data_IF_736573651738
#
_entry.id   IF_736573651738
#
_cell.length_a   1.000
_cell.length_b   1.000
_cell.length_c   1.000
_cell.angle_alpha   90.00
_cell.angle_beta   90.00
_cell.angle_gamma   90.00
#
_symmetry.space_group_name_H-M   'P 1'
#
loop_
_entity.id
_entity.type
_entity.pdbx_description
1 polymer ?
#
# COMPACT_ATOMS: atom_id res chain seq x y z
N UNK A 1 3.91 19.40 -3.79
CA UNK A 1 2.55 19.85 -3.48
C UNK A 1 2.03 18.58 -3.13
N UNK A 2 1.26 19.33 -1.80
CA UNK A 2 0.15 18.38 -0.48
C UNK A 2 -0.63 18.04 -0.88
N UNK A 3 -1.78 17.46 -1.41
CA UNK A 3 -2.66 17.24 -2.04
C UNK A 3 -3.25 16.79 -0.58
N UNK A 4 -4.42 17.33 -0.26
CA UNK A 4 -5.33 16.91 1.00
C UNK A 4 -6.52 15.75 0.27
N UNK A 5 -5.90 14.36 0.72
CA UNK A 5 -6.83 13.66 -0.01
C UNK A 5 -7.92 12.76 1.13
N UNK A 6 -9.15 13.67 0.37
CA UNK A 6 -10.73 13.65 1.33
C UNK A 6 -10.61 11.77 1.48
N UNK A 7 -10.23 10.56 0.93
CA UNK A 7 -10.14 9.48 0.79
C UNK A 7 -9.06 8.79 -0.10
N UNK A 8 -7.93 8.31 0.88
CA UNK A 8 -6.54 7.72 0.06
C UNK A 8 -7.15 6.15 -0.80
N UNK A 9 -8.31 5.12 -0.58
CA UNK A 9 -8.45 4.26 -1.15
C UNK A 9 -9.52 4.66 -2.36
N UNK A 10 -9.77 6.04 -2.54
CA UNK A 10 -10.37 6.04 -4.05
C UNK A 10 -9.39 6.87 -4.91
N UNK A 11 -8.09 7.19 -4.76
CA UNK A 11 -7.16 7.54 -5.03
C UNK A 11 -6.12 6.32 -5.89
N UNK A 12 -6.07 5.00 -5.25
CA UNK A 12 -5.31 3.95 -5.56
C UNK A 12 -6.27 3.53 -6.75
N UNK A 13 -7.60 3.32 -6.65
CA UNK A 13 -8.36 2.79 -7.80
C UNK A 13 -8.23 3.80 -8.92
N UNK A 14 -7.70 4.81 -9.06
CA UNK A 14 -7.79 5.85 -9.93
C UNK A 14 -6.03 6.16 -10.09
N UNK A 15 -5.11 5.81 -9.91
CA UNK A 15 -3.73 6.27 -10.14
C UNK A 15 -2.50 5.12 -10.21
N UNK A 16 -3.10 4.07 -10.09
CA UNK A 16 -2.18 2.78 -10.23
C UNK A 16 -2.25 2.21 -11.73
N UNK A 17 -2.35 3.18 -12.66
CA UNK A 17 -2.86 2.07 -13.95
C UNK A 17 -1.40 2.11 -14.52
N UNK A 18 -0.36 0.96 -14.20
CA UNK A 18 0.77 0.62 -15.02
C UNK A 18 0.59 0.86 -16.36
N UNK A 19 0.80 1.76 -17.11
CA UNK A 19 0.42 2.38 -18.27
C UNK A 19 2.10 2.06 -19.00
N UNK A 20 3.27 2.25 -18.14
CA UNK A 20 4.04 2.54 -18.42
C UNK A 20 5.38 1.27 -19.42
N UNK A 21 4.72 -0.29 -19.25
CA UNK A 21 5.15 -1.02 -20.12
C UNK A 21 5.01 -1.91 -21.71
N UNK A 22 5.57 -1.18 -21.92
CA UNK A 22 5.68 -1.18 -23.70
C UNK A 22 6.26 -2.64 -23.84
N UNK A 23 5.12 -3.48 -23.67
CA UNK A 23 5.37 -4.81 -24.20
C UNK A 23 5.72 -5.20 -25.97
N UNK A 24 7.07 -5.78 -26.45
CA UNK A 24 7.31 -5.73 -27.76
C UNK A 24 6.86 -7.02 -28.68
N UNK A 25 6.61 -8.34 -27.45
CA UNK A 25 6.08 -10.03 -27.78
C UNK A 25 4.62 -10.04 -27.15
N UNK A 26 4.22 -11.05 -28.23
CA UNK A 26 2.81 -11.90 -27.74
C UNK A 26 3.63 -12.89 -26.79
N UNK A 27 4.79 -13.45 -26.64
CA UNK A 27 4.93 -14.60 -25.55
C UNK A 27 5.46 -13.19 -24.60
N UNK A 28 5.93 -12.32 -24.35
CA UNK A 28 5.89 -11.66 -23.26
C UNK A 28 4.65 -10.92 -22.77
N UNK A 29 3.83 -10.51 -23.58
CA UNK A 29 2.20 -10.27 -23.26
C UNK A 29 1.11 -11.13 -22.48
N UNK A 30 1.64 -12.38 -23.22
CA UNK A 30 1.03 -13.76 -22.15
C UNK A 30 1.87 -14.04 -21.01
N UNK A 31 2.87 -14.15 -20.60
CA UNK A 31 3.31 -14.32 -19.38
C UNK A 31 3.11 -12.85 -18.65
N UNK A 32 3.30 -11.74 -19.25
CA UNK A 32 2.68 -10.58 -18.24
C UNK A 32 1.28 -10.55 -17.74
N UNK A 33 -0.10 -10.98 -18.77
CA UNK A 33 -1.33 -11.42 -17.93
C UNK A 33 -1.22 -12.42 -17.41
N UNK A 34 -0.23 -12.73 -16.85
CA UNK A 34 -0.30 -14.15 -15.98
C UNK A 34 0.56 -13.68 -14.71
N UNK A 35 1.15 -12.69 -14.81
CA UNK A 35 1.50 -11.65 -13.41
C UNK A 35 0.64 -11.27 -12.98
N UNK A 36 0.92 -11.48 -11.21
CA UNK A 36 -0.23 -10.91 -10.44
C UNK A 36 0.45 -10.44 -9.41
N UNK A 37 0.22 -9.43 -8.83
CA UNK A 37 1.28 -8.50 -8.01
C UNK A 37 0.19 -8.10 -6.39
N UNK A 38 1.08 -7.69 -5.24
CA UNK A 38 0.50 -7.35 -4.58
C UNK A 38 0.90 -5.86 -3.88
N UNK A 39 -0.02 -5.62 -2.93
CA UNK A 39 -0.15 -4.30 -2.82
C UNK A 39 -0.40 -4.25 -1.20
N UNK A 40 0.96 -3.46 -0.10
CA UNK A 40 1.03 -3.35 0.76
C UNK A 40 1.28 -1.90 1.08
N UNK A 41 -0.29 -1.25 2.33
CA UNK A 41 0.20 0.15 3.06
C UNK A 41 0.27 0.26 4.48
N UNK A 42 1.43 0.80 4.55
CA UNK A 42 2.17 0.71 6.16
C UNK A 42 2.31 2.04 6.77
N UNK A 43 2.38 1.98 7.74
CA UNK A 43 2.87 3.26 8.21
C UNK A 43 3.99 3.28 9.45
N UNK A 44 5.37 3.50 9.19
CA UNK A 44 6.51 3.56 10.02
C UNK A 44 6.64 4.32 10.86
N UNK A 45 5.54 5.27 10.99
CA UNK A 45 5.69 6.16 12.13
C UNK A 45 4.73 6.20 13.32
N UNK A 46 4.15 5.07 13.07
CA UNK A 46 3.21 4.46 14.73
C UNK A 46 3.61 4.48 15.56
N UNK A 47 3.33 4.61 16.68
CA UNK A 47 2.43 5.96 17.11
C UNK A 47 1.87 7.11 16.84
N UNK A 48 3.70 7.68 16.79
CA UNK A 48 4.59 8.65 17.24
C UNK A 48 5.53 8.65 15.74
N UNK A 49 5.86 9.74 14.88
CA UNK A 49 7.18 9.61 13.89
C UNK A 49 8.75 9.76 14.71
N UNK A 50 8.08 10.48 16.25
CA UNK A 50 9.08 10.76 17.26
C UNK A 50 9.44 9.21 18.25
N UNK A 51 8.14 8.50 18.39
CA UNK A 51 8.79 7.34 19.11
C UNK A 51 8.14 6.33 18.16
N UNK A 52 8.38 5.63 17.42
CA UNK A 52 7.62 4.82 16.68
C UNK A 52 7.55 3.44 16.90
N UNK A 53 7.75 3.08 17.92
CA UNK A 53 7.43 1.60 19.14
C UNK A 53 6.08 0.35 18.43
N UNK A 54 5.52 1.30 17.93
CA UNK A 54 4.89 0.06 16.52
C UNK A 54 4.97 -0.40 15.23
N UNK A 55 5.96 1.03 14.94
CA UNK A 55 6.50 0.93 13.30
C UNK A 55 6.91 -1.00 13.20
N UNK A 56 6.68 -1.58 11.86
CA UNK A 56 5.21 -0.58 11.21
C UNK A 56 4.10 -0.82 11.32
N UNK A 57 2.88 -0.39 11.09
CA UNK A 57 1.73 -0.17 11.07
C UNK A 57 0.61 -0.98 10.07
N UNK A 58 0.47 -2.14 9.64
CA UNK A 58 0.03 -2.44 8.46
C UNK A 58 -1.65 -1.75 8.39
N UNK A 59 -2.35 -1.31 7.91
CA UNK A 59 -3.23 -0.32 7.18
C UNK A 59 -3.79 -1.71 6.08
N UNK A 60 -3.05 -2.06 5.10
CA UNK A 60 -3.79 -2.58 4.36
C UNK A 60 -2.94 -3.43 3.78
N UNK A 61 -3.83 -4.93 2.89
CA UNK A 61 -2.64 -5.71 2.25
C UNK A 61 -3.79 -6.46 1.36
N UNK A 62 -3.28 -6.11 0.10
CA UNK A 62 -4.16 -6.66 -1.08
C UNK A 62 -3.12 -7.84 -2.06
N UNK A 63 -3.51 -8.78 -2.19
CA UNK A 63 -2.85 -9.99 -3.19
C UNK A 63 -3.29 -10.54 -4.44
N UNK A 64 -2.75 -11.22 -5.28
CA UNK A 64 -3.40 -11.50 -6.45
C UNK A 64 -4.19 -10.68 -7.51
N UNK A 65 -3.68 -9.39 -7.29
CA UNK A 65 -4.11 -8.10 -7.91
C UNK A 65 -3.25 -8.99 -9.66
N UNK A 66 -3.93 -9.00 -10.30
CA UNK A 66 -4.02 -9.18 -12.29
C UNK A 66 -3.91 -8.48 -12.74
N UNK A 67 -2.17 -8.28 -13.24
CA UNK A 67 -1.07 -7.30 -13.81
C UNK A 67 -2.07 -5.91 -14.85
N UNK A 68 -2.95 -6.03 -15.28
CA UNK A 68 -3.66 -5.56 -16.40
C UNK A 68 -5.05 -5.01 -15.64
N UNK A 69 -5.04 -5.06 -14.38
CA UNK A 69 -6.08 -4.54 -13.65
C UNK A 69 -5.61 -3.79 -12.39
N UNK A 70 -6.72 -3.61 -11.68
CA UNK A 70 -6.29 -2.79 -10.00
C UNK A 70 -6.54 -3.37 -9.11
N UNK A 71 -6.29 -2.60 -7.98
CA UNK A 71 -6.53 -3.46 -6.25
C UNK A 71 -8.28 -4.05 -6.32
N UNK A 72 -8.93 -3.45 -6.77
CA UNK A 72 -10.46 -4.37 -6.72
C UNK A 72 -10.56 -5.46 -7.37
N UNK A 73 -9.55 -5.86 -8.45
CA UNK A 73 -9.56 -7.30 -8.28
C UNK A 73 -8.57 -8.64 -8.42
N UNK A 74 -7.98 -7.65 -7.32
CA UNK A 74 -7.08 -8.59 -6.01
C UNK A 74 -7.99 -9.37 -5.25
N UNK A 75 -7.83 -9.68 -4.22
CA UNK A 75 -7.64 -10.50 -2.43
C UNK A 75 -7.22 -9.88 -2.19
N UNK A 76 -8.22 -8.69 -0.94
CA UNK A 76 -8.19 -8.23 0.36
C UNK A 76 -7.71 -9.21 1.12
N UNK A 77 -6.76 -9.45 1.97
CA UNK A 77 -6.20 -10.14 3.11
C UNK A 77 -6.31 -9.78 4.32
N UNK A 78 -5.86 -8.08 4.28
CA UNK A 78 -6.03 -7.75 5.01
C UNK A 78 -6.87 -6.25 5.23
N UNK A 79 -8.22 -6.19 5.65
CA UNK A 79 -9.30 -4.97 4.95
C UNK A 79 -8.46 -3.99 5.50
N UNK A 80 -8.98 -2.66 4.69
CA UNK A 80 -8.14 -1.49 5.08
C UNK A 80 -8.55 -0.75 5.79
N UNK A 81 -7.37 -0.16 6.72
CA UNK A 81 -7.69 0.48 8.21
C UNK A 81 -7.59 2.08 7.87
N UNK A 82 -8.53 3.24 7.99
CA UNK A 82 -8.25 4.56 7.64
C UNK A 82 -7.19 4.98 8.56
N UNK A 83 -6.30 5.61 7.98
CA UNK A 83 -4.82 6.84 8.48
C UNK A 83 -5.72 7.31 9.63
N UNK A 84 -5.36 7.57 11.11
CA UNK A 84 -6.14 8.01 11.95
C UNK A 84 -4.82 8.39 12.90
N UNK A 85 -3.52 9.03 12.38
CA UNK A 85 -2.71 9.51 13.55
C UNK A 85 -2.99 10.64 14.26
N UNK A 86 -2.69 10.26 15.98
CA UNK A 86 -2.63 10.85 16.79
C UNK A 86 -2.04 11.88 16.94
N UNK A 87 -0.68 11.89 16.59
CA UNK A 87 0.14 12.63 16.78
C UNK A 87 1.48 12.89 16.01
N UNK A 88 1.55 14.53 15.28
CA UNK A 88 2.86 14.33 14.82
C UNK A 88 1.99 14.27 13.03
N UNK A 89 2.93 14.10 12.40
CA UNK A 89 2.69 13.77 11.13
C UNK A 89 3.21 12.46 10.66
N UNK A 90 2.98 11.61 10.05
CA UNK A 90 2.77 9.99 9.59
C UNK A 90 3.18 10.02 8.12
N UNK A 91 4.10 8.87 7.74
CA UNK A 91 4.02 8.62 6.36
C UNK A 91 3.23 7.91 6.36
N UNK A 92 2.14 7.94 5.29
CA UNK A 92 1.47 5.82 4.92
C UNK A 92 2.29 5.82 3.17
N UNK A 93 2.98 4.72 3.65
CA UNK A 93 3.37 4.27 2.32
C UNK A 93 2.54 3.16 1.66
N UNK A 94 2.66 3.17 0.80
CA UNK A 94 1.84 1.85 -0.17
C UNK A 94 3.35 1.45 -0.99
N UNK A 95 3.29 0.14 -1.38
CA UNK A 95 4.11 -1.13 -1.94
C UNK A 95 3.48 -1.76 -2.68
N UNK A 96 4.53 -1.48 -3.76
CA UNK A 96 3.35 -2.56 -4.82
C UNK A 96 4.87 -3.71 -5.13
N UNK A 97 4.48 -4.99 -4.86
CA UNK A 97 5.22 -5.73 -5.40
C UNK A 97 4.79 -6.82 -5.99
N UNK A 98 5.90 -7.77 -7.12
CA UNK A 98 5.18 -8.75 -7.97
C UNK A 98 5.19 -10.30 -7.26
N UNK A 99 3.92 -10.56 -7.66
CA UNK A 99 4.42 -11.87 -6.77
C UNK A 99 4.68 -12.98 -8.10
N UNK A 100 4.84 -14.36 -7.33
CA UNK A 100 5.35 -15.34 -8.20
C UNK A 100 4.22 -16.39 -8.50
N UNK A 101 3.49 -15.94 -7.72
CA UNK A 101 1.72 -17.04 -7.89
C UNK A 101 0.88 -16.80 -7.39
N UNK A 102 -0.05 -17.22 -7.91
CA UNK A 102 -1.69 -16.88 -7.02
C UNK A 102 -1.69 -17.65 -5.39
N UNK A 103 -2.46 -17.32 -4.82
CA UNK A 103 -3.08 -17.76 -3.19
C UNK A 103 -1.64 -18.47 -2.55
N UNK A 104 -0.07 -17.22 -2.97
CA UNK A 104 0.82 -18.02 -2.07
C UNK A 104 0.97 -17.19 -0.55
N UNK A 105 0.41 -15.79 -0.34
CA UNK A 105 0.53 -14.81 0.25
C UNK A 105 -0.69 -15.22 1.33
N UNK A 106 -0.10 -15.05 2.66
CA UNK A 106 -1.16 -14.80 3.96
C UNK A 106 -1.13 -13.91 4.74
N UNK A 107 -2.49 -13.59 5.80
CA UNK A 107 -2.73 -12.84 6.78
C UNK A 107 -1.86 -13.05 7.58
N UNK A 108 -0.53 -11.66 7.97
CA UNK A 108 0.14 -11.99 9.45
C UNK A 108 -0.92 -11.73 10.28
N UNK A 109 -0.57 -12.25 11.29
CA UNK A 109 -1.57 -12.38 12.63
C UNK A 109 -1.64 -11.06 13.42
N UNK A 110 -1.37 -10.41 13.11
CA UNK A 110 -0.82 -8.86 14.15
C UNK A 110 -0.64 -7.54 12.89
N UNK A 111 -1.51 -6.24 13.05
CA UNK A 111 -0.71 -5.24 12.53
C UNK A 111 0.23 -4.50 12.55
N UNK A 112 0.49 -4.31 13.70
CA UNK A 112 1.72 -3.80 14.58
C UNK A 112 3.27 -4.28 14.29
N UNK A 113 4.52 -3.87 14.12
CA UNK A 113 5.70 -4.33 14.24
C UNK A 113 5.72 -5.58 12.93
N UNK A 114 5.20 -5.13 12.08
CA UNK A 114 4.98 -5.37 10.67
C UNK A 114 6.68 -5.30 9.81
N UNK A 115 6.80 -5.77 9.53
CA UNK A 115 8.47 -5.73 8.63
C UNK A 115 8.07 -5.74 7.02
N UNK A 116 7.72 -5.12 6.31
CA UNK A 116 7.51 -5.34 4.84
C UNK A 116 8.95 -5.64 4.45
N UNK A 117 9.68 -5.43 4.68
CA UNK A 117 11.27 -6.30 4.14
C UNK A 117 11.12 -8.13 4.45
N UNK A 118 10.87 -8.22 5.48
CA UNK A 118 10.79 -9.46 6.19
C UNK A 118 9.62 -10.50 5.16
N UNK A 119 8.90 -9.65 5.19
CA UNK A 119 7.85 -10.24 4.55
C UNK A 119 8.08 -10.12 3.15
N UNK A 120 8.77 -9.55 2.35
CA UNK A 120 9.08 -9.72 1.28
C UNK A 120 9.96 -10.69 0.81
N UNK A 121 10.83 -11.22 1.85
CA UNK A 121 11.65 -12.19 1.71
C UNK A 121 11.05 -13.52 1.82
N UNK A 122 10.39 -13.65 2.70
CA UNK A 122 9.60 -14.66 2.92
C UNK A 122 8.76 -15.18 1.97
N UNK A 123 7.92 -14.45 1.48
CA UNK A 123 7.30 -14.45 -0.06
C UNK A 123 8.26 -14.62 -1.14
N UNK A 124 9.28 -13.90 -1.02
CA UNK A 124 9.93 -14.43 -2.11
C UNK A 124 9.75 -13.39 -3.86
N UNK A 125 8.97 -12.25 -2.61
CA UNK A 125 8.84 -10.70 -3.70
C UNK A 125 9.82 -10.45 -4.08
N UNK A 126 10.92 -10.14 -3.51
CA UNK A 126 11.93 -9.15 -4.53
C UNK A 126 11.83 -7.94 -3.80
N UNK A 127 12.35 -7.42 -5.05
CA UNK A 127 12.42 -6.15 -4.91
C UNK A 127 10.93 -5.01 -5.01
N UNK A 128 10.71 -4.16 -4.41
CA UNK A 128 9.27 -3.65 -4.74
C UNK A 128 9.18 -3.04 -5.87
N UNK A 129 8.21 -3.25 -6.84
CA UNK A 129 7.94 -2.74 -8.28
C UNK A 129 7.69 -1.01 -8.31
N UNK A 130 6.82 -0.73 -7.23
CA UNK A 130 7.32 0.59 -7.29
C UNK A 130 6.43 1.09 -5.91
N UNK A 131 6.56 2.31 -5.22
CA UNK A 131 6.57 2.40 -3.97
C UNK A 131 5.70 4.21 -4.14
N UNK A 132 5.16 4.36 -3.43
CA UNK A 132 4.19 6.01 -3.42
C UNK A 132 3.94 6.18 -1.66
N UNK A 133 4.21 7.72 -1.19
CA UNK A 133 3.90 7.68 -0.12
C UNK A 133 3.19 9.15 0.33
N UNK A 134 2.55 9.15 1.57
CA UNK A 134 1.82 10.81 1.29
C UNK A 134 1.68 10.90 3.23
N UNK A 135 1.57 12.25 3.52
CA UNK A 135 1.77 12.74 4.78
C UNK A 135 0.20 13.00 5.24
N UNK A 136 -0.01 12.36 6.35
CA UNK A 136 -1.36 12.57 6.73
C UNK A 136 -1.09 12.92 8.70
N UNK A 137 -1.54 14.20 9.20
CA UNK A 137 -1.60 14.51 10.77
C UNK A 137 -3.17 14.27 10.78
N UNK A 138 -3.67 14.56 12.09
CA UNK A 138 -4.20 14.57 13.03
C UNK A 138 -5.44 15.73 12.24
N UNK A 139 -6.30 16.32 11.90
CA UNK A 139 -7.13 17.49 11.89
C UNK A 139 -6.89 18.04 12.86
N UNK A 140 -6.30 19.24 12.92
CA UNK A 140 -6.20 20.20 13.85
C UNK A 140 -7.83 21.36 14.26
N UNK A 141 -8.34 20.55 14.50
CA UNK A 141 -9.83 20.94 15.15
C UNK A 141 -9.13 22.16 15.89
N UNK A 142 -9.76 23.45 15.36
CA UNK A 142 -10.05 24.91 15.84
C UNK A 142 -9.70 25.83 14.79
N UNK A 143 -11.17 25.93 14.49
CA UNK A 143 -11.27 26.80 13.24
C UNK A 143 -12.62 28.01 13.27
N UNK A 144 -13.34 27.97 14.86
CA UNK A 144 -14.16 29.34 15.05
C UNK A 144 -13.65 30.45 14.61
N UNK A 145 -13.75 30.88 13.57
CA UNK A 145 -13.65 32.21 13.31
C UNK A 145 -14.52 33.08 13.85
N UNK A 146 -15.22 33.23 14.86
CA UNK A 146 -15.88 34.28 14.90
C UNK A 146 -14.88 35.96 14.27
N UNK A 147 -16.01 36.08 13.45
CA UNK A 147 -15.97 37.71 13.03
C UNK A 147 -17.75 37.70 12.28
#
# INVERSE_FOLDING_TARGET
>A
MAVNLGHPKLLINLGLRLEGMIFVSSTLWFQASLLVSLQVMVDPDAPSPSDPSLREYLHWLVTDIPATTGVPFGQEIVCYESPRPWMGIHRFVFVLFRQLGRQTVYAPGWRQNFNTRDFAELYNLGSPVAAVYFNCQRESGTGGRRR
#
